data_IF_548934739695
#
_entry.id   IF_548934739695
#
_cell.length_a   1.000
_cell.length_b   1.000
_cell.length_c   1.000
_cell.angle_alpha   90.00
_cell.angle_beta   90.00
_cell.angle_gamma   90.00
#
_symmetry.space_group_name_H-M   'P 1'
#
loop_
_entity.id
_entity.type
_entity.pdbx_description
1 polymer ?
#
# COMPACT_ATOMS: atom_id res chain seq x y z
N UNK A 1 19.19 -5.62 -29.59
CA UNK A 1 18.78 -5.83 -28.50
C UNK A 1 17.92 -4.26 -28.42
N UNK A 2 16.61 -4.95 -28.07
CA UNK A 2 15.24 -3.73 -28.01
C UNK A 2 15.55 -2.91 -26.59
N UNK A 3 16.53 -1.85 -26.63
CA UNK A 3 16.66 -1.02 -25.12
C UNK A 3 14.45 -0.65 -25.31
N UNK A 4 13.97 -0.91 -24.80
CA UNK A 4 12.54 -0.54 -25.30
C UNK A 4 12.29 0.22 -23.61
N UNK A 5 12.54 1.65 -24.09
CA UNK A 5 12.19 2.33 -22.46
C UNK A 5 10.89 2.00 -21.62
N UNK A 6 10.73 1.35 -20.55
CA UNK A 6 9.61 1.26 -19.87
C UNK A 6 8.71 2.71 -19.70
N UNK A 7 7.25 2.26 -20.16
CA UNK A 7 6.38 3.14 -20.04
C UNK A 7 6.35 4.04 -18.66
N UNK A 8 6.26 5.36 -18.43
CA UNK A 8 5.75 5.63 -17.03
C UNK A 8 4.89 4.73 -16.05
N UNK A 9 4.14 4.15 -16.79
CA UNK A 9 3.12 3.36 -15.95
C UNK A 9 3.99 2.23 -15.20
N UNK A 10 4.88 1.43 -15.97
CA UNK A 10 5.71 0.66 -16.03
C UNK A 10 6.39 0.49 -14.64
N UNK A 11 7.32 1.78 -14.79
CA UNK A 11 8.30 2.09 -13.75
C UNK A 11 7.30 2.63 -12.74
N UNK A 12 6.08 2.89 -12.63
CA UNK A 12 5.68 3.63 -11.23
C UNK A 12 5.64 2.57 -10.57
N UNK A 13 4.80 1.05 -11.41
CA UNK A 13 4.26 -0.18 -10.78
C UNK A 13 5.61 -0.83 -10.14
N UNK A 14 6.86 -0.77 -11.05
CA UNK A 14 7.95 -1.68 -10.79
C UNK A 14 8.96 -0.99 -9.31
N UNK A 15 8.32 0.66 -9.31
CA UNK A 15 9.71 1.07 -7.80
C UNK A 15 7.97 0.62 -7.19
N UNK A 16 7.18 0.93 -6.89
CA UNK A 16 6.08 0.54 -5.95
C UNK A 16 6.42 -0.53 -5.46
N UNK A 17 6.55 -1.84 -6.20
CA UNK A 17 6.82 -3.33 -6.06
C UNK A 17 8.40 -3.21 -5.14
N UNK A 18 8.79 -2.99 -6.03
CA UNK A 18 10.09 -2.48 -5.26
C UNK A 18 10.86 -2.31 -3.53
N UNK A 19 9.79 -1.03 -3.76
CA UNK A 19 9.66 -0.30 -2.63
C UNK A 19 8.30 -0.89 -1.17
N UNK A 20 7.81 -2.13 -1.57
CA UNK A 20 6.97 -2.62 -0.78
C UNK A 20 7.57 -4.12 -0.39
N UNK A 21 8.46 -4.58 -1.16
CA UNK A 21 9.47 -5.54 -0.66
C UNK A 21 10.46 -5.08 0.06
N UNK A 22 11.23 -4.02 0.04
CA UNK A 22 11.66 -3.50 1.07
C UNK A 22 11.23 -2.93 2.08
N UNK A 23 10.10 -2.58 2.23
CA UNK A 23 9.55 -2.31 3.48
C UNK A 23 8.86 -3.50 4.51
N UNK A 24 8.75 -4.36 3.55
CA UNK A 24 8.03 -5.94 4.25
C UNK A 24 9.60 -6.09 4.95
N UNK A 25 10.62 -6.30 4.18
CA UNK A 25 11.85 -7.13 4.90
C UNK A 25 11.74 -6.11 6.26
N UNK A 26 11.84 -5.17 6.00
CA UNK A 26 11.99 -4.13 7.52
C UNK A 26 10.91 -4.45 8.13
N UNK A 27 10.08 -4.81 8.09
CA UNK A 27 8.81 -5.19 8.90
C UNK A 27 8.71 -6.62 9.67
N UNK A 28 9.64 -6.92 9.25
CA UNK A 28 10.03 -8.94 9.47
C UNK A 28 11.06 -8.87 10.64
N UNK A 29 11.53 -7.39 10.54
CA UNK A 29 12.86 -7.44 11.68
C UNK A 29 12.22 -6.48 12.83
N UNK A 30 10.76 -5.79 12.30
CA UNK A 30 10.72 -4.90 13.38
C UNK A 30 9.74 -5.41 14.61
N UNK A 31 9.51 -4.71 15.78
CA UNK A 31 8.34 -4.95 16.89
C UNK A 31 7.00 -4.64 16.12
N UNK A 32 6.03 -5.32 16.98
CA UNK A 32 4.75 -5.11 16.57
C UNK A 32 4.28 -4.28 18.23
N UNK A 33 3.29 -2.86 17.34
CA UNK A 33 2.89 -2.68 15.78
C UNK A 33 3.92 -1.72 15.26
N UNK A 34 3.72 -2.36 13.85
CA UNK A 34 5.05 -1.27 12.79
C UNK A 34 5.66 0.28 13.39
N UNK A 35 6.81 0.18 13.80
CA UNK A 35 7.56 1.24 14.28
C UNK A 35 7.86 1.89 12.89
N UNK A 36 7.71 3.43 12.73
CA UNK A 36 7.95 3.98 11.39
C UNK A 36 9.60 4.74 12.20
N UNK A 37 10.64 3.99 12.00
CA UNK A 37 12.07 4.51 11.69
C UNK A 37 12.36 6.32 10.85
N UNK A 38 13.25 6.61 11.13
CA UNK A 38 13.59 7.46 10.66
C UNK A 38 13.63 7.75 9.56
N UNK A 39 14.58 6.39 8.86
CA UNK A 39 14.57 6.29 7.23
C UNK A 39 13.60 5.45 6.40
N UNK A 40 12.83 5.33 6.95
CA UNK A 40 11.16 4.93 6.26
C UNK A 40 10.21 6.43 5.90
N UNK A 41 10.77 7.49 7.02
CA UNK A 41 10.31 8.42 7.10
C UNK A 41 10.84 9.59 5.33
N UNK A 42 12.20 9.54 5.43
CA UNK A 42 12.92 10.40 4.71
C UNK A 42 13.09 9.37 3.57
N UNK A 43 12.66 7.88 3.04
CA UNK A 43 12.51 7.53 2.29
C UNK A 43 11.36 7.67 1.78
N UNK A 44 10.28 7.98 2.20
CA UNK A 44 8.82 8.15 1.81
C UNK A 44 8.58 9.88 1.58
N UNK A 45 9.25 10.80 2.23
CA UNK A 45 9.38 11.89 1.80
C UNK A 45 10.19 12.23 0.64
N UNK A 46 10.96 11.46 0.09
CA UNK A 46 11.57 11.94 -1.22
C UNK A 46 11.25 10.72 -2.67
N UNK A 47 10.08 9.68 -2.00
CA UNK A 47 9.17 8.94 -3.07
C UNK A 47 8.07 10.08 -3.78
N UNK A 48 8.36 9.65 -5.45
CA UNK A 48 7.22 10.69 -5.90
C UNK A 48 6.08 10.01 -5.38
N UNK A 49 5.11 10.94 -5.90
CA UNK A 49 3.93 10.61 -5.09
C UNK A 49 2.79 9.83 -6.02
N UNK A 50 3.00 9.35 -7.44
CA UNK A 50 2.64 8.34 -7.84
C UNK A 50 2.68 7.01 -8.17
N UNK A 51 4.19 6.92 -7.24
CA UNK A 51 5.03 5.85 -6.79
C UNK A 51 4.16 5.14 -5.27
N UNK A 52 4.18 6.38 -4.42
CA UNK A 52 3.34 6.37 -2.73
C UNK A 52 1.87 5.97 -3.36
N UNK A 53 1.02 5.94 -4.14
CA UNK A 53 -0.20 6.19 -4.34
C UNK A 53 -0.64 4.31 -4.87
N UNK A 54 0.12 4.09 -6.05
CA UNK A 54 0.77 2.77 -6.36
C UNK A 54 0.71 1.83 -5.28
N UNK A 55 1.65 2.20 -4.10
CA UNK A 55 2.01 1.38 -3.20
C UNK A 55 1.21 1.46 -1.85
N UNK A 56 0.65 2.36 -2.17
CA UNK A 56 -1.09 2.26 -1.11
C UNK A 56 -1.91 1.28 -1.61
N UNK A 57 -2.10 1.49 -3.09
CA UNK A 57 -3.04 0.52 -3.52
C UNK A 57 -2.64 -1.58 -3.78
N UNK A 58 -1.21 -1.51 -4.14
CA UNK A 58 -0.49 -2.91 -4.24
C UNK A 58 -0.42 -3.18 -2.69
N UNK A 59 -0.07 -2.27 -1.59
CA UNK A 59 -0.09 -2.93 -0.14
C UNK A 59 -1.81 -3.09 -0.01
N UNK A 60 -2.59 -2.38 -0.04
CA UNK A 60 -4.36 -2.93 0.30
C UNK A 60 -4.41 -3.96 -0.82
N UNK A 61 -4.10 -4.29 -1.87
CA UNK A 61 -4.35 -5.45 -2.71
C UNK A 61 -3.53 -6.84 -1.72
N UNK A 62 -2.67 -6.74 -1.72
CA UNK A 62 -2.35 -7.78 -0.77
C UNK A 62 -2.57 -8.26 0.43
N UNK A 63 -3.22 -7.19 1.39
CA UNK A 63 -3.81 -7.43 2.48
C UNK A 63 -5.14 -7.67 2.23
N UNK A 64 -5.53 -8.00 1.28
CA UNK A 64 -6.92 -8.06 1.02
C UNK A 64 -7.86 -8.88 1.62
N UNK A 65 -7.30 -9.97 2.04
CA UNK A 65 -7.69 -11.18 2.76
C UNK A 65 -7.27 -11.32 4.22
N UNK A 66 -6.74 -10.20 4.67
CA UNK A 66 -6.35 -10.08 6.22
C UNK A 66 -7.53 -9.59 7.03
N UNK A 67 -7.87 -10.84 8.19
CA UNK A 67 -8.63 -9.99 9.25
C UNK A 67 -7.83 -8.45 10.17
N UNK A 68 -8.85 -7.80 9.69
CA UNK A 68 -8.77 -6.54 11.02
C UNK A 68 -9.66 -6.86 12.16
N UNK A 69 -8.91 -6.98 13.51
CA UNK A 69 -9.61 -6.74 14.19
C UNK A 69 -9.61 -4.97 14.50
N UNK A 70 -11.00 -4.85 15.75
CA UNK A 70 -11.60 -3.43 15.94
C UNK A 70 -10.26 -2.40 16.09
N UNK A 71 -9.39 -3.00 17.10
CA UNK A 71 -8.52 -2.17 17.91
C UNK A 71 -7.50 -1.76 17.11
N UNK A 72 -7.32 -2.19 15.42
CA UNK A 72 -6.09 -1.77 14.89
C UNK A 72 -6.65 -0.52 14.09
N UNK A 73 -8.31 -0.22 14.13
CA UNK A 73 -8.85 0.80 13.42
C UNK A 73 -8.83 2.16 14.14
N UNK A 74 -8.40 2.43 15.30
CA UNK A 74 -8.97 3.36 16.38
C UNK A 74 -8.18 4.99 16.32
N UNK A 75 -7.16 4.65 15.52
CA UNK A 75 -6.41 5.66 14.13
C UNK A 75 -6.96 6.12 12.94
N UNK A 76 -6.40 6.97 12.73
CA UNK A 76 -6.69 7.33 11.21
C UNK A 76 -6.25 6.64 9.51
N UNK A 77 -4.71 6.41 10.39
CA UNK A 77 -4.26 5.45 9.77
C UNK A 77 -4.47 3.88 8.98
N UNK A 78 -5.17 3.45 10.91
CA UNK A 78 -6.12 1.88 11.00
C UNK A 78 -7.27 2.04 10.04
N UNK A 79 -8.10 3.14 10.20
CA UNK A 79 -9.35 3.22 9.50
C UNK A 79 -8.98 3.28 7.55
N UNK A 80 -8.14 4.16 7.28
CA UNK A 80 -7.69 4.45 5.84
C UNK A 80 -7.22 2.84 5.41
N UNK A 81 -5.96 2.05 6.28
CA UNK A 81 -6.03 0.73 6.05
C UNK A 81 -7.12 -0.38 5.92
N UNK A 82 -8.10 -0.02 6.93
CA UNK A 82 -8.91 -1.15 7.09
C UNK A 82 -10.11 -1.18 5.62
N UNK A 83 -10.26 0.42 5.34
CA UNK A 83 -11.45 0.63 3.94
C UNK A 83 -10.61 0.73 2.86
N UNK A 84 -9.22 0.42 2.64
CA UNK A 84 -8.31 0.24 1.75
C UNK A 84 -8.30 -1.49 1.18
N UNK A 85 -8.33 -2.21 2.47
CA UNK A 85 -8.99 -3.76 2.63
C UNK A 85 -10.11 -3.81 2.43
N UNK A 86 -10.91 -3.28 2.67
CA UNK A 86 -12.40 -3.29 2.27
C UNK A 86 -12.62 -3.21 0.69
N UNK A 87 -12.32 -2.47 0.37
CA UNK A 87 -12.67 -1.83 -1.27
C UNK A 87 -11.83 -2.83 -2.22
N UNK A 88 -10.25 -3.59 -1.84
CA UNK A 88 -9.55 -4.56 -2.52
C UNK A 88 -10.41 -5.99 -2.36
N UNK A 89 -10.70 -6.19 -1.48
CA UNK A 89 -11.80 -7.18 -1.26
C UNK A 89 -13.22 -7.20 -1.94
N UNK A 90 -13.79 -5.84 -1.73
CA UNK A 90 -14.82 -5.72 -2.95
C UNK A 90 -14.54 -5.80 -4.01
N UNK A 91 -13.63 -5.72 -4.97
CA UNK A 91 -13.01 -5.24 -5.82
C UNK A 91 -12.52 -6.59 -7.00
N UNK A 92 -12.26 -7.50 -6.06
CA UNK A 92 -12.21 -9.07 -6.37
C UNK A 92 -13.65 -9.90 -6.42
N UNK A 93 -14.33 -9.46 -5.67
CA UNK A 93 -15.66 -9.55 -5.88
C UNK A 93 -16.63 -9.56 -7.03
N UNK A 94 -16.11 -7.95 -7.01
CA UNK A 94 -16.91 -7.56 -8.32
C UNK A 94 -16.56 -7.92 -9.68
N UNK A 95 -14.83 -8.04 -9.71
CA UNK A 95 -14.30 -8.50 -11.29
C UNK A 95 -13.58 -9.23 -10.77
N UNK A 96 -14.35 -10.66 -11.30
CA UNK A 96 -13.08 -11.65 -11.01
C UNK A 96 -12.38 -12.29 -12.00
N UNK A 97 -11.34 -12.54 -12.23
CA UNK A 97 -10.07 -12.96 -12.43
C UNK A 97 -9.34 -11.43 -12.74
N UNK A 98 -9.10 -10.50 -12.61
CA UNK A 98 -8.50 -9.50 -12.22
C UNK A 98 -7.37 -9.27 -11.07
N UNK A 99 -6.54 -8.66 -11.50
CA UNK A 99 -5.12 -8.81 -11.05
C UNK A 99 -4.83 -7.83 -9.94
N UNK A 100 -3.67 -7.91 -9.37
CA UNK A 100 -2.87 -6.12 -8.65
C UNK A 100 -2.92 -4.86 -9.59
N UNK A 101 -2.95 -4.91 -10.49
CA UNK A 101 -2.15 -4.27 -11.84
C UNK A 101 -3.47 -3.66 -12.18
N UNK A 102 -4.69 -3.87 -12.32
CA UNK A 102 -5.65 -3.77 -12.62
C UNK A 102 -6.82 -2.90 -11.66
N UNK A 103 -6.53 -3.61 -10.67
CA UNK A 103 -6.83 -2.73 -9.45
C UNK A 103 -6.31 -1.47 -8.85
N UNK A 104 -5.01 -1.65 -9.56
CA UNK A 104 -3.81 -0.33 -8.77
C UNK A 104 -4.44 0.83 -10.07
N UNK A 105 -4.83 0.29 -11.20
CA UNK A 105 -5.13 1.42 -12.16
C UNK A 105 -6.48 1.51 -12.63
N UNK A 106 -6.91 0.63 -11.84
CA UNK A 106 -8.94 0.91 -11.97
C UNK A 106 -9.16 2.02 -11.09
N UNK A 107 -10.36 2.75 -11.51
CA UNK A 107 -11.10 3.56 -10.81
C UNK A 107 -12.41 3.23 -9.77
N UNK A 108 -11.39 3.20 -8.45
CA UNK A 108 -12.37 3.03 -7.21
C UNK A 108 -12.32 3.76 -5.75
N UNK A 109 -12.92 4.02 -4.96
CA UNK A 109 -13.22 4.54 -3.90
C UNK A 109 -11.59 4.72 -3.44
N UNK A 110 -10.59 3.43 -3.10
CA UNK A 110 -9.73 3.30 -3.24
C UNK A 110 -9.00 3.74 -3.52
N UNK A 111 -8.93 3.85 -4.65
CA UNK A 111 -7.40 4.81 -5.78
C UNK A 111 -7.88 6.39 -5.72
N UNK A 112 -9.24 7.18 -5.28
CA UNK A 112 -8.76 8.40 -4.88
C UNK A 112 -8.39 8.50 -3.70
N UNK A 113 -8.76 8.10 -2.26
CA UNK A 113 -8.32 7.90 -1.63
C UNK A 113 -6.48 8.01 -1.00
N UNK A 114 -5.95 7.03 -2.26
CA UNK A 114 -4.82 6.90 -2.39
C UNK A 114 -4.12 7.63 -2.89
N UNK A 115 -4.94 8.75 -3.77
CA UNK A 115 -4.27 9.65 -4.50
C UNK A 115 -4.41 11.36 -3.96
N UNK A 116 -5.66 11.27 -2.80
CA UNK A 116 -5.46 12.14 -1.12
C UNK A 116 -4.06 11.93 -0.76
N UNK A 117 -3.89 11.11 0.25
CA UNK A 117 -2.96 10.38 0.66
C UNK A 117 -1.53 10.93 0.66
N UNK A 118 -1.56 10.36 -1.09
CA UNK A 118 0.12 10.35 -1.51
C UNK A 118 0.30 11.66 -1.98
N UNK A 119 -0.67 12.28 -2.09
CA UNK A 119 -0.08 13.70 -2.84
C UNK A 119 0.21 14.70 -1.83
N UNK A 120 -0.74 14.74 -0.71
CA UNK A 120 -0.89 15.15 0.50
C UNK A 120 0.23 15.66 1.28
N UNK A 121 1.29 16.56 1.45
CA UNK A 121 2.46 16.58 2.00
C UNK A 121 2.10 16.94 3.43
N UNK A 122 1.26 17.15 4.30
CA UNK A 122 0.59 17.19 5.84
C UNK A 122 0.18 15.56 6.14
N UNK A 123 -0.25 14.74 4.93
CA UNK A 123 -0.52 13.57 5.30
C UNK A 123 0.41 12.73 5.29
N UNK A 124 1.70 12.87 4.33
CA UNK A 124 3.13 12.17 4.64
C UNK A 124 3.12 10.74 5.58
N UNK A 125 3.24 11.20 6.72
CA UNK A 125 2.99 10.17 8.05
C UNK A 125 1.67 9.17 8.19
N UNK A 126 0.75 9.83 7.84
CA UNK A 126 -0.66 9.13 7.73
C UNK A 126 -0.24 8.33 6.83
N UNK A 127 0.08 8.41 5.41
CA UNK A 127 0.37 7.67 4.44
C UNK A 127 1.38 6.57 4.48
N UNK A 128 2.17 7.13 5.16
CA UNK A 128 3.47 5.74 5.52
C UNK A 128 2.71 4.95 6.63
N UNK A 129 2.42 5.38 7.58
CA UNK A 129 1.77 4.47 8.47
C UNK A 129 0.60 3.82 8.15
N UNK A 130 0.09 4.13 7.68
CA UNK A 130 -1.03 3.09 6.69
C UNK A 130 -0.35 2.19 5.40
N UNK A 131 0.60 2.78 4.46
CA UNK A 131 1.53 1.72 4.59
C UNK A 131 2.23 0.34 4.63
N UNK A 132 2.60 0.72 6.23
CA UNK A 132 2.96 -0.33 6.92
C UNK A 132 1.75 -0.87 7.54
N UNK A 133 0.97 -0.71 7.90
CA UNK A 133 -0.38 -1.58 8.76
C UNK A 133 -0.72 -2.49 7.37
N UNK A 134 -1.09 -1.74 6.36
CA UNK A 134 -1.31 -2.84 4.82
C UNK A 134 -0.44 -3.84 4.98
N UNK A 135 0.90 -3.61 4.41
CA UNK A 135 1.73 -4.14 3.95
C UNK A 135 2.04 -5.54 5.55
N UNK A 136 2.02 -4.89 7.09
CA UNK A 136 2.17 -6.15 8.30
C UNK A 136 0.76 -6.89 7.99
N UNK A 137 -0.16 -6.34 7.65
CA UNK A 137 -1.66 -7.06 7.36
C UNK A 137 -1.50 -7.85 6.04
N UNK A 138 -0.97 -7.52 5.31
CA UNK A 138 -0.64 -8.69 4.10
C UNK A 138 0.87 -10.02 4.39
N UNK A 139 1.60 -9.35 5.18
CA UNK A 139 2.11 -10.50 6.09
C UNK A 139 1.76 -11.13 7.05
N UNK A 140 1.27 -11.06 7.93
CA UNK A 140 0.23 -11.45 8.52
C UNK A 140 -0.66 -13.12 7.90
N UNK A 141 -1.02 -12.48 6.50
CA UNK A 141 -1.81 -13.93 6.08
C UNK A 141 -0.97 -15.45 6.04
N UNK A 142 0.71 -15.13 6.62
CA UNK A 142 1.35 -16.41 6.14
C UNK A 142 1.63 -16.97 7.30
N UNK A 143 0.47 -16.63 8.63
CA UNK A 143 0.35 -17.36 10.13
C UNK A 143 -0.33 -18.05 9.96
N UNK A 144 0.01 -19.63 10.38
CA UNK A 144 -0.92 -20.66 10.14
C UNK A 144 -1.90 -20.83 11.13
#
# INVERSE_FOLDING_TARGET
MSTDTPSSAEYIAQQARSLFQLLTARLKDADSPPRMDRWSAELWAVTEPEVRRHLLLLAAWEARTAAWNEQCADNVEGRYAREFTQCASSWVRLHPGEDADAFCTGQHPAAFAASSLAFDRDDLLVSLATAFRLIAHAALKDCP
#
